data_IF_624457197135
#
_entry.id   IF_624457197135
#
_cell.length_a   1.000
_cell.length_b   1.000
_cell.length_c   1.000
_cell.angle_alpha   90.00
_cell.angle_beta   90.00
_cell.angle_gamma   90.00
#
_symmetry.space_group_name_H-M   'P 1'
#
loop_
_entity.id
_entity.type
_entity.pdbx_description
1 polymer ?
#
# COMPACT_ATOMS: atom_id res chain seq x y z
N UNK A 1 -8.82 13.77 9.02
CA UNK A 1 -7.36 13.71 8.66
C UNK A 1 -6.99 14.08 7.58
N UNK A 2 -5.54 14.26 8.31
CA UNK A 2 -4.72 14.91 6.81
C UNK A 2 -3.49 13.68 6.94
N UNK A 3 -3.14 13.17 5.84
CA UNK A 3 -2.00 11.86 5.59
C UNK A 3 -1.16 13.05 4.95
N UNK A 4 0.35 13.37 5.13
CA UNK A 4 1.98 13.63 4.35
C UNK A 4 2.59 12.46 4.09
N UNK A 5 3.42 12.88 2.99
CA UNK A 5 4.14 11.48 2.41
C UNK A 5 5.20 12.34 2.38
N UNK A 6 6.60 11.89 2.28
CA UNK A 6 7.58 13.14 2.32
C UNK A 6 7.98 12.50 0.66
N UNK A 7 8.19 13.82 -0.17
CA UNK A 7 8.58 13.64 -1.86
C UNK A 7 9.99 13.78 -1.72
N UNK A 8 10.73 13.36 -3.10
CA UNK A 8 11.64 13.60 -3.52
C UNK A 8 11.60 14.25 -4.94
N UNK A 9 11.89 15.69 -4.43
CA UNK A 9 11.90 16.65 -6.21
C UNK A 9 10.20 15.83 -6.54
N UNK A 10 9.06 15.99 -5.61
CA UNK A 10 8.09 16.00 -5.67
C UNK A 10 7.63 13.90 -6.35
N UNK A 11 8.44 13.70 -6.29
CA UNK A 11 8.27 12.02 -6.55
C UNK A 11 8.09 11.20 -5.13
N UNK A 12 7.82 9.65 -5.34
CA UNK A 12 8.14 8.72 -4.07
C UNK A 12 9.56 8.74 -4.32
N UNK A 13 10.44 8.42 -3.57
CA UNK A 13 11.70 8.68 -3.09
C UNK A 13 12.15 7.04 -3.77
N UNK A 14 13.63 7.25 -4.61
CA UNK A 14 13.51 6.13 -5.25
C UNK A 14 13.71 4.91 -4.41
N UNK A 15 14.32 5.18 -3.06
CA UNK A 15 14.47 4.07 -2.13
C UNK A 15 13.45 3.22 -1.82
N UNK A 16 11.83 3.46 -2.25
CA UNK A 16 10.64 2.88 -2.39
C UNK A 16 10.32 2.43 -3.45
N UNK A 17 10.72 2.95 -4.72
CA UNK A 17 10.21 2.61 -6.39
C UNK A 17 11.21 1.59 -7.00
N UNK A 18 11.18 1.95 -8.28
CA UNK A 18 11.89 1.27 -9.18
C UNK A 18 13.63 1.81 -8.84
N UNK A 19 13.94 2.32 -8.26
CA UNK A 19 15.48 2.37 -8.22
C UNK A 19 15.98 2.12 -6.86
N UNK A 20 15.04 1.69 -5.52
CA UNK A 20 15.49 1.42 -4.35
C UNK A 20 16.50 0.43 -4.15
N UNK A 21 17.63 0.27 -3.72
CA UNK A 21 18.77 0.20 -3.45
C UNK A 21 18.46 -1.66 -2.95
N UNK A 22 19.38 -2.60 -2.87
CA UNK A 22 19.48 -3.42 -3.03
C UNK A 22 18.52 -4.17 -1.40
N UNK A 23 19.25 -3.33 -0.45
CA UNK A 23 18.34 -3.96 1.29
C UNK A 23 17.13 -3.15 1.13
N UNK A 24 16.38 -2.50 0.06
CA UNK A 24 14.83 -2.44 0.28
C UNK A 24 14.37 -3.25 -0.58
N UNK A 25 14.76 -3.92 -1.19
CA UNK A 25 14.19 -5.48 -2.00
C UNK A 25 14.00 -6.56 -1.81
N UNK A 26 13.23 -7.27 -2.30
CA UNK A 26 13.39 -8.84 -2.21
C UNK A 26 12.92 -8.92 -3.47
N UNK A 27 13.55 -10.14 -4.32
CA UNK A 27 13.80 -10.85 -5.28
C UNK A 27 13.79 -9.37 -6.27
N UNK A 28 14.65 -8.48 -6.26
CA UNK A 28 14.43 -7.29 -7.38
C UNK A 28 13.10 -6.30 -7.51
N UNK A 29 12.17 -7.01 -6.72
CA UNK A 29 11.34 -5.48 -6.29
C UNK A 29 11.56 -5.22 -4.75
N UNK A 30 10.74 -4.12 -5.13
CA UNK A 30 10.96 -2.66 -3.80
C UNK A 30 9.89 -2.91 -2.98
N UNK A 31 10.49 -3.97 -1.61
CA UNK A 31 9.43 -4.68 -0.58
C UNK A 31 9.02 -3.42 0.40
N UNK A 32 10.09 -2.35 0.26
CA UNK A 32 9.45 -1.54 2.08
C UNK A 32 8.71 -0.52 1.71
N UNK A 33 8.21 -0.38 2.31
CA UNK A 33 6.79 1.18 2.05
C UNK A 33 7.42 1.99 2.78
N UNK A 34 7.61 3.46 2.01
CA UNK A 34 7.61 4.73 2.91
C UNK A 34 6.64 4.73 3.92
N UNK A 35 7.14 5.87 4.79
CA UNK A 35 6.21 5.89 5.99
C UNK A 35 5.40 7.51 5.69
N UNK A 36 3.94 7.08 5.99
CA UNK A 36 3.26 8.18 5.96
C UNK A 36 2.63 8.57 7.76
N UNK A 37 2.62 10.07 7.34
CA UNK A 37 2.72 10.77 8.55
C UNK A 37 1.07 11.30 8.64
N UNK A 38 0.53 11.03 10.08
CA UNK A 38 -1.20 11.37 9.85
C UNK A 38 -1.29 12.28 11.37
N UNK A 39 -2.03 13.54 10.94
CA UNK A 39 -2.67 14.22 12.22
C UNK A 39 -4.20 14.23 11.60
N UNK A 40 -4.77 15.03 12.66
CA UNK A 40 -5.88 15.30 12.93
C UNK A 40 -6.98 13.92 12.73
N UNK A 41 -7.13 13.06 12.84
CA UNK A 41 -7.02 11.69 13.15
C UNK A 41 -8.74 11.55 14.00
N UNK A 42 -9.59 11.59 13.37
CA UNK A 42 -11.22 11.45 13.84
C UNK A 42 -11.11 10.82 15.21
N UNK A 43 -11.88 11.63 16.30
CA UNK A 43 -12.68 11.21 17.51
C UNK A 43 -12.74 9.24 17.40
N UNK A 44 -12.42 8.46 18.12
CA UNK A 44 -12.92 7.44 18.14
C UNK A 44 -12.02 6.46 17.24
N UNK A 45 -11.24 6.96 16.24
CA UNK A 45 -10.48 6.08 15.40
C UNK A 45 -9.62 4.97 16.39
N UNK A 46 -10.05 3.57 16.54
CA UNK A 46 -9.30 2.59 16.79
C UNK A 46 -8.18 1.88 15.92
N UNK A 47 -7.98 2.21 14.62
CA UNK A 47 -7.01 1.62 13.56
C UNK A 47 -7.24 2.44 12.37
N UNK A 48 -5.94 2.58 11.72
CA UNK A 48 -5.78 2.76 10.16
C UNK A 48 -5.81 1.25 9.54
N UNK A 49 -6.33 1.56 8.03
CA UNK A 49 -6.06 1.19 6.79
C UNK A 49 -5.47 1.54 5.66
N UNK A 50 -5.01 0.99 4.73
CA UNK A 50 -4.15 1.38 3.82
C UNK A 50 -4.38 0.86 2.32
N UNK A 51 -4.75 1.67 1.42
CA UNK A 51 -4.47 0.76 -0.15
C UNK A 51 -3.76 1.90 -1.04
N UNK A 52 -2.91 1.37 -1.84
CA UNK A 52 -2.18 2.03 -2.83
C UNK A 52 -2.68 1.08 -4.19
N UNK A 53 -3.24 2.08 -4.89
CA UNK A 53 -3.38 1.54 -6.37
C UNK A 53 -2.99 2.76 -7.44
N UNK A 54 -2.44 2.12 -8.29
CA UNK A 54 -1.95 2.16 -9.50
C UNK A 54 -3.27 2.30 -11.10
N UNK A 55 -3.73 3.64 -11.27
CA UNK A 55 -5.15 3.59 -11.98
C UNK A 55 -4.27 3.67 -13.41
N UNK A 56 -2.97 4.39 -13.53
CA UNK A 56 -2.57 4.57 -14.80
C UNK A 56 -1.85 3.45 -15.49
N UNK A 57 -1.65 1.87 -14.71
CA UNK A 57 -1.64 0.61 -14.97
C UNK A 57 -2.79 0.14 -15.91
N UNK A 58 -3.99 1.20 -16.08
CA UNK A 58 -5.06 0.11 -17.09
C UNK A 58 -4.78 -0.13 -18.41
N UNK A 59 -4.21 1.25 -18.67
CA UNK A 59 -3.95 1.04 -20.31
C UNK A 59 -2.65 0.33 -20.31
N UNK A 60 -1.72 -0.25 -19.61
CA UNK A 60 -0.47 -0.43 -19.12
C UNK A 60 -0.94 -2.14 -19.67
N UNK A 61 -1.34 -2.43 -18.47
CA UNK A 61 -2.04 -4.41 -18.25
C UNK A 61 -3.61 -4.74 -18.21
N UNK A 62 -4.38 -3.32 -18.56
CA UNK A 62 -6.05 -3.97 -18.82
C UNK A 62 -6.44 -3.83 -17.85
N UNK A 63 -5.95 -2.92 -16.18
CA UNK A 63 -6.41 -3.02 -14.77
C UNK A 63 -5.70 -1.98 -13.78
N UNK A 64 -6.60 -1.34 -12.66
CA UNK A 64 -5.73 -0.84 -12.00
C UNK A 64 -4.90 -2.21 -11.01
N UNK A 65 -3.39 -1.34 -10.98
CA UNK A 65 -2.56 -2.21 -10.06
C UNK A 65 -2.57 -2.07 -9.05
N UNK A 66 -2.58 -3.02 -7.65
CA UNK A 66 -2.99 -3.00 -6.20
C UNK A 66 -1.26 -3.08 -6.19
N UNK A 67 -0.76 -2.06 -5.09
CA UNK A 67 0.26 -1.59 -5.06
C UNK A 67 0.83 -2.46 -2.93
N UNK A 68 -0.34 -2.21 -2.49
CA UNK A 68 -0.04 -1.57 -1.18
C UNK A 68 -1.52 -1.95 -0.33
N UNK A 69 -1.93 -3.14 0.25
CA UNK A 69 -3.14 -3.14 1.42
C UNK A 69 -2.63 -3.64 2.74
N UNK A 70 -3.05 -2.87 3.38
CA UNK A 70 -2.48 -3.20 5.22
C UNK A 70 -3.80 -2.69 5.80
N UNK A 71 -4.24 -3.25 6.62
CA UNK A 71 -5.40 -3.17 7.86
C UNK A 71 -4.87 -3.36 9.20
N UNK A 72 -5.68 -2.97 10.14
CA UNK A 72 -5.14 -2.71 11.75
C UNK A 72 -3.93 -2.12 11.91
N UNK A 73 -3.50 -0.86 11.26
CA UNK A 73 -2.41 -0.20 11.71
C UNK A 73 -2.41 0.84 12.78
N UNK A 74 -1.28 1.47 13.64
CA UNK A 74 -1.15 1.90 14.15
C UNK A 74 -2.03 3.43 13.82
N UNK A 75 -2.41 4.54 15.52
CA UNK A 75 -3.52 5.33 14.32
C UNK A 75 -2.93 6.77 14.52
N UNK A 76 -1.62 6.90 14.72
CA UNK A 76 -0.49 7.80 14.94
C UNK A 76 0.36 8.13 13.65
N UNK A 77 0.39 6.94 12.88
CA UNK A 77 1.23 7.03 11.61
C UNK A 77 1.47 5.82 11.47
N UNK A 78 1.90 5.37 9.97
CA UNK A 78 2.10 4.04 9.32
C UNK A 78 4.10 4.33 9.04
N UNK A 79 4.51 3.56 10.20
CA UNK A 79 6.32 3.51 9.85
C UNK A 79 6.52 3.25 8.33
N UNK A 80 7.99 3.48 8.36
CA UNK A 80 9.04 2.91 7.49
C UNK A 80 8.98 1.52 7.60
N UNK A 81 9.00 0.32 6.18
CA UNK A 81 9.17 -0.63 6.85
C UNK A 81 7.95 -1.74 7.62
N UNK A 82 7.21 -1.12 7.46
CA UNK A 82 5.94 -1.77 8.76
C UNK A 82 5.60 -3.34 9.07
N UNK A 83 6.44 -4.03 7.36
CA UNK A 83 6.54 -5.34 7.62
C UNK A 83 7.16 -5.50 8.81
N UNK A 84 8.22 -4.95 9.16
CA UNK A 84 9.47 -5.21 9.77
C UNK A 84 8.80 -5.25 11.09
N UNK A 85 7.58 -4.18 11.64
CA UNK A 85 7.36 -4.01 12.98
C UNK A 85 6.52 -5.16 13.26
N UNK A 86 5.79 -5.64 12.51
CA UNK A 86 4.99 -7.02 12.58
C UNK A 86 3.61 -6.35 13.42
N UNK A 87 3.52 -5.28 13.21
CA UNK A 87 2.05 -4.31 13.59
C UNK A 87 1.25 -4.19 11.98
N UNK A 88 0.02 -4.62 12.11
CA UNK A 88 -1.18 -5.26 11.35
C UNK A 88 -1.59 -6.06 10.65
N UNK A 89 -2.10 -6.14 9.77
CA UNK A 89 -2.60 -6.96 9.23
C UNK A 89 -2.64 -6.79 7.68
N UNK A 90 -1.86 -7.57 6.77
CA UNK A 90 -1.27 -7.66 5.43
C UNK A 90 -1.68 -7.83 4.26
N UNK A 91 -2.46 -7.08 3.71
CA UNK A 91 -3.36 -7.73 2.37
C UNK A 91 -2.11 -8.23 0.78
N UNK A 92 -3.29 -8.78 0.17
CA UNK A 92 -2.39 -9.52 -1.09
C UNK A 92 -2.66 -8.24 -2.21
N UNK A 93 -1.35 -8.24 -2.86
CA UNK A 93 -1.04 -6.96 -3.90
C UNK A 93 -1.36 -8.02 -5.46
N UNK A 94 -1.18 -6.68 -6.61
CA UNK A 94 -1.51 -7.44 -7.84
C UNK A 94 -0.25 -8.34 -8.16
N UNK A 95 0.75 -8.42 -7.69
CA UNK A 95 1.96 -9.68 -7.82
C UNK A 95 1.42 -11.41 -7.96
N UNK A 96 -0.15 -11.25 -7.36
CA UNK A 96 -0.76 -12.53 -7.29
C UNK A 96 -0.99 -12.83 -8.38
N UNK A 97 -1.35 -12.02 -9.36
CA UNK A 97 -1.69 -12.04 -10.78
C UNK A 97 -0.14 -13.55 -11.41
N UNK A 98 0.51 -13.32 -10.80
CA UNK A 98 1.84 -14.07 -11.48
C UNK A 98 1.60 -15.61 -10.54
N UNK A 99 1.01 -15.57 -9.22
CA UNK A 99 0.99 -16.98 -8.91
C UNK A 99 -0.47 -17.94 -9.60
N UNK A 100 -1.25 -16.92 -9.97
CA UNK A 100 -2.75 -17.51 -10.14
C UNK A 100 -2.41 -17.82 -11.63
N UNK A 101 -2.03 -17.38 -12.68
CA UNK A 101 -2.18 -16.97 -14.20
C UNK A 101 -0.58 -17.65 -14.54
N UNK A 102 0.71 -17.24 -13.92
CA UNK A 102 1.82 -17.93 -14.49
C UNK A 102 2.44 -18.91 -13.44
N UNK A 103 1.65 -19.43 -12.87
CA UNK A 103 2.27 -20.82 -11.74
C UNK A 103 3.37 -20.26 -10.72
N UNK A 104 3.74 -19.00 -11.11
CA UNK A 104 5.05 -18.88 -10.47
C UNK A 104 4.47 -18.89 -8.02
N UNK A 105 5.80 -19.16 -7.92
CA UNK A 105 5.40 -20.12 -6.30
C UNK A 105 5.25 -18.67 -5.15
N UNK A 106 3.88 -18.45 -4.74
CA UNK A 106 3.51 -17.86 -3.90
C UNK A 106 4.76 -17.50 -2.76
N UNK A 107 4.70 -16.36 -2.43
CA UNK A 107 6.04 -15.41 -1.75
C UNK A 107 5.28 -14.16 -1.23
N UNK A 108 4.96 -14.82 0.65
CA UNK A 108 4.35 -13.91 1.01
C UNK A 108 4.86 -12.48 1.52
N UNK A 109 6.60 -12.84 1.40
CA UNK A 109 7.56 -11.14 1.68
C UNK A 109 7.43 -10.56 -0.03
N UNK A 110 6.09 -10.92 -0.80
CA UNK A 110 6.68 -10.35 -2.32
C UNK A 110 5.10 -10.03 -2.32
N UNK A 111 4.41 -10.83 -2.17
CA UNK A 111 2.47 -11.20 -2.71
C UNK A 111 1.97 -10.44 -1.57
N UNK A 112 2.31 -10.31 -0.23
CA UNK A 112 1.92 -9.87 1.00
C UNK A 112 2.19 -8.56 1.56
N UNK A 113 3.49 -7.88 0.64
CA UNK A 113 3.86 -6.68 1.00
C UNK A 113 3.44 -5.83 0.23
N UNK A 114 3.86 -4.55 0.22
CA UNK A 114 3.95 -3.45 -0.52
C UNK A 114 5.03 -3.59 -1.28
N UNK A 115 4.61 -3.31 -2.57
CA UNK A 115 5.34 -3.25 -3.87
C UNK A 115 5.67 -2.04 -4.82
N UNK A 116 6.66 -1.55 -4.50
CA UNK A 116 7.35 -0.37 -4.90
C UNK A 116 6.54 0.26 -6.54
N UNK A 117 6.45 1.81 -7.15
CA UNK A 117 5.99 1.65 -8.20
C UNK A 117 7.26 1.51 -9.24
N UNK A 118 7.12 1.16 -10.09
CA UNK A 118 7.72 0.73 -11.14
C UNK A 118 7.33 0.71 -12.53
N UNK A 119 6.61 2.12 -13.20
CA UNK A 119 6.12 2.10 -13.90
C UNK A 119 7.10 1.67 -15.26
N UNK A 120 6.38 1.35 -16.06
CA UNK A 120 7.25 0.34 -17.53
C UNK A 120 7.49 1.73 -18.76
N UNK A 121 6.61 2.93 -19.04
CA UNK A 121 6.36 3.67 -19.89
C UNK A 121 6.24 4.79 -19.43
N UNK A 122 6.42 5.63 -18.43
CA UNK A 122 5.82 7.22 -18.00
C UNK A 122 5.85 6.91 -16.48
N UNK A 123 6.09 8.25 -16.12
CA UNK A 123 5.77 8.53 -14.52
C UNK A 123 4.37 8.33 -14.36
N UNK A 124 3.27 7.14 -13.47
CA UNK A 124 2.76 7.33 -12.94
C UNK A 124 2.19 7.85 -12.07
N UNK A 125 0.87 8.25 -11.82
CA UNK A 125 0.07 8.55 -10.35
C UNK A 125 -0.28 7.33 -9.40
N UNK A 126 -0.50 7.07 -8.05
CA UNK A 126 -0.98 6.31 -7.17
C UNK A 126 -1.35 6.97 -6.22
N UNK A 127 -2.67 6.50 -6.53
CA UNK A 127 -3.71 6.71 -5.42
C UNK A 127 -3.49 5.88 -3.57
N UNK A 128 -2.57 7.03 -2.90
CA UNK A 128 -2.75 6.39 -1.46
C UNK A 128 -4.24 6.69 -0.72
N UNK A 129 -4.97 5.60 -0.20
CA UNK A 129 -6.06 5.69 0.23
C UNK A 129 -5.53 5.43 1.74
N UNK A 130 -6.03 6.01 2.76
CA UNK A 130 -5.89 5.94 4.25
C UNK A 130 -7.56 6.04 4.87
N UNK A 131 -7.82 5.13 5.77
CA UNK A 131 -9.04 5.07 6.23
C UNK A 131 -9.01 5.35 7.74
N UNK A 132 -9.55 5.72 8.36
CA UNK A 132 -9.93 6.09 9.82
C UNK A 132 -11.04 5.22 10.57
N UNK A 133 -10.99 4.11 11.06
CA UNK A 133 -11.23 3.13 11.50
C UNK A 133 -11.86 3.38 12.85
N UNK A 134 -13.24 3.21 13.66
CA UNK A 134 -13.60 2.83 14.31
C UNK A 134 -13.53 2.00 15.44
N UNK A 135 -13.04 1.08 14.49
CA UNK A 135 -12.52 -0.43 14.91
C UNK A 135 -11.21 -1.25 14.22
N UNK A 136 -10.76 -2.26 14.65
CA UNK A 136 -9.89 -3.44 14.53
C UNK A 136 -10.77 -4.06 13.32
N UNK A 137 -10.90 -4.65 12.09
CA UNK A 137 -11.18 -5.21 11.15
C UNK A 137 -10.59 -6.95 11.17
N UNK A 138 -11.50 -7.43 11.69
CA UNK A 138 -11.36 -8.94 11.70
C UNK A 138 -10.76 -9.64 10.27
N UNK A 139 -9.77 -9.32 9.82
CA UNK A 139 -8.64 -9.88 8.19
C UNK A 139 -7.49 -10.38 9.01
N UNK A 140 -7.07 -11.57 8.18
CA UNK A 140 -5.94 -12.17 8.25
C UNK A 140 -5.05 -12.21 7.28
N UNK A 141 -3.76 -12.59 7.33
CA UNK A 141 -3.00 -12.12 6.27
C UNK A 141 -3.05 -13.10 5.18
N UNK A 142 -3.16 -12.11 4.23
CA UNK A 142 -3.39 -12.43 2.97
C UNK A 142 -4.75 -12.09 2.11
N UNK A 143 -5.38 -11.62 2.95
CA UNK A 143 -7.04 -10.64 2.60
C UNK A 143 -6.62 -9.55 1.37
N UNK A 144 -7.90 -9.94 0.49
CA UNK A 144 -7.72 -9.44 -0.89
C UNK A 144 -8.37 -8.16 -0.53
N UNK A 145 -8.08 -6.78 -1.55
CA UNK A 145 -9.11 -5.28 -1.54
C UNK A 145 -10.90 -5.50 -1.48
N UNK A 146 -11.11 -6.21 -1.94
CA UNK A 146 -12.61 -6.58 -1.99
C UNK A 146 -12.71 -6.63 -0.35
N UNK A 147 -12.37 -7.61 0.52
CA UNK A 147 -12.27 -7.73 2.16
C UNK A 147 -12.28 -6.75 2.90
N UNK A 148 -11.30 -6.04 2.62
CA UNK A 148 -10.32 -5.02 3.07
C UNK A 148 -11.93 -3.50 3.13
N UNK A 149 -12.14 -3.52 1.70
CA UNK A 149 -13.72 -2.59 1.29
C UNK A 149 -14.44 -3.32 1.98
N UNK A 150 -15.25 -3.98 2.25
CA UNK A 150 -16.38 -4.53 2.59
C UNK A 150 -15.80 -4.48 4.00
N UNK A 151 -15.38 -5.00 4.74
CA UNK A 151 -14.85 -4.40 6.25
C UNK A 151 -14.84 -3.32 7.00
N UNK A 152 -14.54 -2.54 5.78
CA UNK A 152 -14.28 -1.14 5.78
C UNK A 152 -15.39 -0.82 5.92
N UNK A 153 -16.13 -0.82 5.02
CA UNK A 153 -17.22 1.12 4.57
C UNK A 153 -17.82 0.86 5.79
N UNK A 154 -18.34 -0.05 6.39
CA UNK A 154 -19.32 -0.31 7.75
C UNK A 154 -18.58 1.10 8.80
N UNK A 155 -17.12 1.08 9.15
CA UNK A 155 -16.97 1.31 10.09
C UNK A 155 -15.51 2.62 9.61
N UNK A 156 -15.78 3.36 9.04
CA UNK A 156 -15.38 4.55 8.49
C UNK A 156 -15.56 5.72 9.09
N UNK A 157 -14.39 6.39 9.67
CA UNK A 157 -14.96 7.58 10.46
C UNK A 157 -14.42 8.70 9.03
N UNK A 158 -13.49 9.26 8.37
CA UNK A 158 -12.73 9.59 7.75
C UNK A 158 -11.94 8.69 6.58
N UNK A 159 -11.88 9.43 5.34
CA UNK A 159 -11.03 8.99 4.39
C UNK A 159 -9.95 9.89 4.18
N UNK A 160 -8.31 10.18 3.97
CA UNK A 160 -7.51 11.11 3.72
C UNK A 160 -7.27 10.19 2.13
N UNK A 161 -6.95 10.86 1.05
CA UNK A 161 -6.41 10.06 -0.07
C UNK A 161 -5.44 11.27 -0.75
N UNK A 162 -4.24 10.86 -1.47
CA UNK A 162 -3.18 11.89 -1.53
C UNK A 162 -2.37 10.97 -3.22
N UNK A 163 -2.41 11.65 -3.87
CA UNK A 163 -1.93 11.28 -5.40
C UNK A 163 -0.41 11.11 -5.24
N UNK A 164 0.30 10.43 -5.53
CA UNK A 164 1.65 10.09 -5.14
C UNK A 164 2.49 10.37 -6.78
N UNK A 165 2.73 10.66 -7.71
CA UNK A 165 3.46 10.48 -8.67
C UNK A 165 4.94 9.73 -8.23
N UNK A 166 5.51 8.59 -9.27
CA UNK A 166 6.88 7.82 -9.06
C UNK A 166 7.32 7.79 -10.07
N UNK A 167 8.17 8.04 -10.93
CA UNK A 167 9.01 8.30 -12.17
C UNK A 167 8.92 6.79 -12.31
N UNK A 168 9.07 6.61 -13.66
CA UNK A 168 9.54 5.89 -14.42
C UNK A 168 11.22 5.47 -14.64
#
# INVERSE_FOLDING_TARGET
MKIDVTLDNGFIPDKYAKYAPANYRTNDMPTTNFPVEISNTPAGTQSLSVSLIDYDAVPVCGFPWIHWLAANLPVTNIPENLRATKRGTFGTNSTWHDVQKLGHPANASINQSYIGPMPPDKTHNYTLTVFALDTKLDLQNGFFLNELRSKSMEHVLDIAILELPARA
#
